data_IF_338005509429
#
_entry.id   IF_338005509429
#
_cell.length_a   1.000
_cell.length_b   1.000
_cell.length_c   1.000
_cell.angle_alpha   90.00
_cell.angle_beta   90.00
_cell.angle_gamma   90.00
#
_symmetry.space_group_name_H-M   'P 1'
#
loop_
_entity.id
_entity.type
_entity.pdbx_description
1 polymer ?
#
# COMPACT_ATOMS: atom_id res chain seq x y z
N UNK A 1 -24.55 -16.61 -54.21
CA UNK A 1 -25.47 -17.02 -53.16
C UNK A 1 -24.88 -17.48 -51.86
N UNK A 2 -25.15 -17.02 -50.39
CA UNK A 2 -24.85 -17.01 -49.41
C UNK A 2 -23.02 -17.51 -48.88
N UNK A 3 -22.66 -16.22 -48.38
CA UNK A 3 -21.55 -16.62 -47.30
C UNK A 3 -21.84 -15.75 -45.79
N UNK A 4 -22.67 -16.11 -45.11
CA UNK A 4 -23.34 -15.14 -43.55
C UNK A 4 -23.01 -16.33 -42.73
N UNK A 5 -22.57 -16.04 -41.72
CA UNK A 5 -21.86 -16.34 -40.32
C UNK A 5 -20.67 -16.90 -39.98
N UNK A 6 -19.64 -16.43 -39.49
CA UNK A 6 -18.71 -16.66 -38.76
C UNK A 6 -18.41 -15.48 -38.09
N UNK A 7 -18.94 -14.35 -37.42
CA UNK A 7 -18.33 -13.68 -36.21
C UNK A 7 -19.02 -12.85 -35.31
N UNK A 8 -19.70 -13.75 -34.11
CA UNK A 8 -19.96 -13.52 -33.04
C UNK A 8 -19.76 -14.35 -31.68
N UNK A 9 -17.92 -14.59 -31.56
CA UNK A 9 -17.85 -15.02 -30.24
C UNK A 9 -16.69 -14.46 -30.08
N UNK A 10 -15.96 -13.21 -29.22
CA UNK A 10 -15.08 -12.74 -28.87
C UNK A 10 -15.33 -11.70 -27.60
N UNK A 11 -16.65 -11.15 -27.40
CA UNK A 11 -16.72 -10.08 -26.69
C UNK A 11 -17.09 -10.39 -25.08
N UNK A 12 -17.83 -11.88 -24.94
CA UNK A 12 -18.43 -12.06 -23.72
C UNK A 12 -17.33 -12.52 -22.68
N UNK A 13 -16.20 -13.03 -23.39
CA UNK A 13 -15.15 -13.91 -22.47
C UNK A 13 -14.28 -12.46 -21.68
N UNK A 14 -14.22 -11.58 -22.20
CA UNK A 14 -13.06 -10.71 -21.63
C UNK A 14 -13.66 -9.86 -20.29
N UNK A 15 -14.98 -9.45 -20.98
CA UNK A 15 -16.15 -9.13 -19.61
C UNK A 15 -16.00 -9.86 -18.24
N UNK A 16 -15.79 -10.84 -18.13
CA UNK A 16 -15.98 -12.05 -16.92
C UNK A 16 -14.60 -12.07 -16.46
N UNK A 17 -13.79 -11.81 -17.42
CA UNK A 17 -12.42 -12.07 -16.48
C UNK A 17 -11.64 -10.61 -16.14
N UNK A 18 -11.74 -9.54 -16.35
CA UNK A 18 -11.76 -8.36 -15.96
C UNK A 18 -12.60 -8.19 -14.54
N UNK A 19 -14.10 -8.79 -14.21
CA UNK A 19 -14.58 -8.65 -13.12
C UNK A 19 -14.24 -9.80 -12.24
N UNK A 20 -13.76 -10.90 -12.37
CA UNK A 20 -13.07 -11.84 -11.78
C UNK A 20 -11.43 -11.32 -11.29
N UNK A 21 -10.36 -10.40 -12.13
CA UNK A 21 -9.60 -10.22 -11.46
C UNK A 21 -9.22 -8.91 -10.54
N UNK A 22 -10.48 -7.92 -10.66
CA UNK A 22 -10.90 -6.97 -10.05
C UNK A 22 -11.24 -7.57 -8.44
N UNK A 23 -12.50 -8.21 -8.55
CA UNK A 23 -12.55 -9.18 -7.03
C UNK A 23 -11.48 -10.08 -6.53
N UNK A 24 -10.56 -10.49 -7.27
CA UNK A 24 -9.42 -11.59 -7.03
C UNK A 24 -8.75 -9.78 -5.99
N UNK A 25 -8.29 -9.00 -6.81
CA UNK A 25 -7.40 -8.00 -6.11
C UNK A 25 -8.02 -7.30 -4.89
N UNK A 26 -9.34 -6.58 -4.86
CA UNK A 26 -10.13 -6.26 -3.86
C UNK A 26 -9.91 -7.37 -2.51
N UNK A 27 -10.34 -8.52 -2.51
CA UNK A 27 -10.17 -9.74 -1.83
C UNK A 27 -8.40 -9.75 -0.97
N UNK A 28 -7.59 -9.51 -1.91
CA UNK A 28 -6.25 -9.73 -1.64
C UNK A 28 -5.68 -8.26 -0.92
N UNK A 29 -6.48 -7.47 -1.34
CA UNK A 29 -5.75 -6.30 -0.60
C UNK A 29 -6.79 -5.77 0.66
N UNK A 30 -7.38 -6.08 0.90
CA UNK A 30 -8.89 -6.56 2.16
C UNK A 30 -7.84 -7.06 3.25
N UNK A 31 -7.80 -8.67 2.82
CA UNK A 31 -7.36 -8.74 3.85
C UNK A 31 -5.50 -9.10 4.34
N UNK A 32 -4.63 -8.05 3.31
CA UNK A 32 -2.95 -7.35 3.52
C UNK A 32 -3.41 -6.25 4.67
N UNK A 33 -4.58 -5.27 4.04
CA UNK A 33 -5.12 -4.22 4.85
C UNK A 33 -5.38 -4.77 6.69
N UNK A 34 -6.09 -5.61 6.73
CA UNK A 34 -6.78 -6.25 7.79
C UNK A 34 -5.26 -6.94 8.19
N UNK A 35 -4.48 -7.19 7.92
CA UNK A 35 -3.08 -7.73 8.16
C UNK A 35 -2.55 -6.69 8.89
N UNK A 36 -2.47 -6.04 7.93
CA UNK A 36 -1.91 -4.73 8.69
C UNK A 36 -2.30 -4.00 10.23
N UNK A 37 -3.49 -3.79 10.39
CA UNK A 37 -4.03 -3.46 11.13
C UNK A 37 -3.99 -4.36 12.46
N UNK A 38 -4.10 -5.24 12.31
CA UNK A 38 -3.28 -6.34 13.12
C UNK A 38 -2.40 -6.44 13.94
N UNK A 39 -1.23 -5.78 13.24
CA UNK A 39 -0.04 -6.35 13.83
C UNK A 39 0.86 -4.97 13.99
N UNK A 40 0.17 -3.80 13.30
CA UNK A 40 1.23 -2.60 13.17
C UNK A 40 0.90 -1.81 14.38
N UNK A 41 -0.03 -1.85 15.46
CA UNK A 41 -0.15 -1.79 17.00
C UNK A 41 0.80 -2.43 17.88
N UNK A 42 0.95 -3.69 17.94
CA UNK A 42 1.62 -4.74 18.66
C UNK A 42 3.36 -4.36 18.89
N UNK A 43 3.56 -4.95 19.73
CA UNK A 43 5.42 -4.61 20.29
C UNK A 43 6.41 -4.83 19.00
N UNK A 44 5.88 -5.87 18.14
CA UNK A 44 6.87 -6.15 17.18
C UNK A 44 6.51 -6.21 15.81
N UNK A 45 5.78 -5.12 15.28
CA UNK A 45 4.56 -4.94 14.54
C UNK A 45 5.75 -5.43 12.81
N UNK A 46 6.86 -5.10 12.66
CA UNK A 46 7.31 -5.95 11.21
C UNK A 46 7.73 -7.03 11.20
N UNK A 47 7.77 -8.00 12.36
CA UNK A 47 8.04 -9.21 12.40
C UNK A 47 6.90 -10.12 12.09
N UNK A 48 6.08 -9.83 12.52
CA UNK A 48 4.46 -10.23 12.44
C UNK A 48 3.87 -9.81 10.98
N UNK A 49 3.93 -8.61 10.55
CA UNK A 49 3.46 -8.18 9.36
C UNK A 49 3.93 -9.10 8.25
N UNK A 50 5.47 -9.18 8.37
CA UNK A 50 6.67 -9.52 7.31
C UNK A 50 5.66 -11.02 7.32
N UNK A 51 5.85 -12.29 8.56
CA UNK A 51 5.28 -13.17 8.49
C UNK A 51 4.12 -13.72 7.96
N UNK A 52 3.27 -12.43 7.84
CA UNK A 52 1.41 -12.59 7.72
C UNK A 52 2.03 -12.84 6.23
N UNK A 53 2.50 -11.41 5.17
CA UNK A 53 2.86 -11.44 4.01
C UNK A 53 3.14 -13.05 3.37
N UNK A 54 4.45 -13.16 3.99
CA UNK A 54 5.16 -14.46 3.39
C UNK A 54 3.95 -15.86 3.55
N UNK A 55 3.14 -15.63 4.64
CA UNK A 55 2.21 -16.37 4.68
C UNK A 55 0.80 -16.92 3.74
N UNK A 56 0.65 -15.38 2.89
CA UNK A 56 -0.18 -15.35 2.26
C UNK A 56 0.65 -15.84 0.57
N UNK A 57 1.61 -15.14 0.47
CA UNK A 57 2.15 -15.57 -0.67
C UNK A 57 2.92 -17.28 -0.67
N UNK A 58 3.02 -17.75 0.22
CA UNK A 58 3.13 -19.14 0.06
C UNK A 58 4.73 -19.43 0.42
N UNK A 59 4.74 -18.79 1.11
CA UNK A 59 6.95 -19.07 1.28
C UNK A 59 7.60 -19.38 2.40
N UNK A 60 8.34 -19.59 3.09
CA UNK A 60 9.30 -20.09 4.77
C UNK A 60 8.76 -18.98 5.16
N UNK A 61 8.44 -18.57 6.66
CA UNK A 61 7.98 -17.94 7.57
C UNK A 61 9.27 -17.53 8.13
N UNK A 62 10.80 -17.84 7.88
CA UNK A 62 11.86 -17.81 8.65
C UNK A 62 12.66 -17.28 7.32
N UNK A 63 12.10 -17.26 6.41
CA UNK A 63 13.38 -16.99 5.37
C UNK A 63 14.31 -15.71 6.06
N UNK A 64 15.32 -16.73 5.33
CA UNK A 64 16.55 -15.00 6.12
C UNK A 64 16.82 -13.91 4.71
N UNK A 65 15.75 -14.10 3.63
CA UNK A 65 15.73 -12.77 2.77
C UNK A 65 14.15 -11.93 3.06
N UNK A 66 13.74 -12.99 3.75
CA UNK A 66 12.11 -12.10 4.55
C UNK A 66 12.19 -10.53 4.15
N UNK A 67 12.85 -9.96 4.33
CA UNK A 67 12.72 -8.54 4.04
C UNK A 67 12.64 -7.81 2.82
N UNK A 68 13.19 -9.07 1.99
CA UNK A 68 13.26 -8.31 0.78
C UNK A 68 12.42 -9.18 -0.05
N UNK A 69 11.96 -9.99 0.00
CA UNK A 69 10.77 -11.21 -0.34
C UNK A 69 9.32 -9.85 0.03
N UNK A 70 9.28 -9.44 1.08
CA UNK A 70 7.93 -8.31 1.09
C UNK A 70 8.06 -7.19 0.71
N UNK A 71 9.80 -6.95 0.53
CA UNK A 71 9.66 -5.56 -0.25
C UNK A 71 9.42 -5.45 -1.54
N UNK A 72 9.64 -6.70 -2.00
CA UNK A 72 9.24 -7.03 -3.53
C UNK A 72 7.82 -7.25 -3.78
N UNK A 73 7.47 -7.79 -2.83
CA UNK A 73 5.71 -7.88 -2.67
C UNK A 73 5.20 -6.34 -2.55
N UNK A 74 5.46 -5.55 -1.59
CA UNK A 74 4.78 -4.64 -1.39
C UNK A 74 4.81 -3.73 -2.85
N UNK A 75 5.96 -3.59 -3.60
CA UNK A 75 6.91 -2.39 -4.69
C UNK A 75 5.78 -2.94 -5.89
N UNK A 76 5.55 -4.93 -5.83
CA UNK A 76 4.99 -5.37 -7.04
C UNK A 76 3.65 -4.83 -7.16
N UNK A 77 2.76 -4.79 -5.67
CA UNK A 77 1.42 -4.73 -5.78
C UNK A 77 0.93 -3.59 -4.90
N UNK A 78 2.02 -2.59 -5.33
CA UNK A 78 1.39 -1.16 -4.41
C UNK A 78 0.06 -0.63 -4.78
N UNK A 79 -0.09 -0.94 -6.24
CA UNK A 79 -0.99 -0.43 -7.36
C UNK A 79 -2.75 -0.82 -6.86
N UNK A 80 -2.73 -1.99 -6.41
CA UNK A 80 -3.57 -2.90 -5.96
C UNK A 80 -3.95 -2.96 -4.10
N UNK A 81 -3.22 -2.69 -3.48
CA UNK A 81 -3.21 -2.84 -2.06
C UNK A 81 -3.38 -1.38 -1.85
N UNK A 82 -4.91 -1.11 -1.71
CA UNK A 82 -5.67 0.12 -1.68
C UNK A 82 -6.42 -0.67 -0.41
N UNK A 83 -6.53 -0.16 1.06
CA UNK A 83 -7.61 0.09 1.62
C UNK A 83 -8.70 0.65 1.57
N UNK A 84 -10.26 -0.54 2.08
CA UNK A 84 -11.30 0.27 1.42
C UNK A 84 -12.18 -0.36 2.63
N UNK A 85 -13.15 0.23 3.22
CA UNK A 85 -14.04 -0.41 3.92
C UNK A 85 -14.09 -1.73 4.54
N UNK A 86 -12.51 -1.51 5.65
CA UNK A 86 -12.09 -2.86 6.74
C UNK A 86 -12.43 -2.41 7.99
N UNK A 87 -13.55 -1.50 8.24
CA UNK A 87 -13.68 -0.81 9.35
C UNK A 87 -12.83 -0.62 10.51
N UNK A 88 -12.09 -0.18 9.83
CA UNK A 88 -10.73 1.24 10.23
C UNK A 88 -10.84 2.83 9.26
N UNK A 89 -10.91 3.12 9.96
CA UNK A 89 -11.30 4.67 9.48
C UNK A 89 -9.61 5.09 9.05
N UNK A 90 -9.77 5.75 8.09
CA UNK A 90 -8.80 6.49 7.03
C UNK A 90 -8.68 8.02 7.18
N UNK A 91 -8.00 8.40 6.42
CA UNK A 91 -8.02 10.35 6.24
C UNK A 91 -9.63 10.11 4.58
N UNK A 92 -9.56 9.02 4.15
CA UNK A 92 -9.74 8.97 3.02
C UNK A 92 -10.79 7.47 2.87
N UNK A 93 -11.55 7.10 2.15
CA UNK A 93 -12.52 5.94 2.53
C UNK A 93 -11.22 5.18 1.95
N UNK A 94 -10.95 5.41 0.52
CA UNK A 94 -9.53 4.91 0.06
C UNK A 94 -8.28 5.40 -0.05
N UNK A 95 -7.45 4.62 0.11
CA UNK A 95 -6.25 4.90 0.74
C UNK A 95 -4.90 3.69 -0.06
N UNK A 96 -3.88 3.89 -0.14
CA UNK A 96 -2.91 2.75 -0.28
C UNK A 96 -2.70 2.42 0.96
N UNK A 97 -2.37 0.80 1.54
CA UNK A 97 -1.81 0.54 2.18
C UNK A 97 -1.13 1.47 3.08
N UNK A 98 0.19 1.58 2.81
CA UNK A 98 1.58 2.76 3.26
C UNK A 98 1.05 4.29 4.07
N UNK A 99 -0.15 4.61 3.15
CA UNK A 99 -0.96 6.13 3.65
C UNK A 99 -1.32 5.15 4.24
N UNK A 100 -2.56 4.04 4.64
CA UNK A 100 -3.38 3.84 5.65
C UNK A 100 -2.92 3.54 6.92
N UNK A 101 -1.43 3.02 6.58
CA UNK A 101 -0.69 3.13 8.14
C UNK A 101 -0.28 4.35 8.96
N UNK A 102 -0.16 5.06 7.81
CA UNK A 102 -0.02 6.95 8.53
C UNK A 102 -1.72 7.20 9.18
N UNK A 103 -2.57 7.01 8.41
CA UNK A 103 -3.69 8.02 8.55
C UNK A 103 -4.33 6.88 10.18
N UNK A 104 -3.73 5.97 10.15
CA UNK A 104 -4.25 4.99 11.72
C UNK A 104 -3.45 5.24 12.39
N UNK A 105 -2.30 6.52 12.46
CA UNK A 105 -1.26 6.78 13.20
C UNK A 105 -0.33 5.30 13.87
N UNK A 106 0.08 4.93 13.03
CA UNK A 106 0.59 3.64 13.32
C UNK A 106 1.88 3.36 12.48
N UNK A 107 2.92 4.07 12.92
CA UNK A 107 3.98 4.36 11.73
C UNK A 107 5.38 3.34 12.38
N UNK A 108 5.24 2.71 12.83
CA UNK A 108 6.11 1.96 14.08
C UNK A 108 6.98 1.12 12.18
N UNK A 109 5.91 0.32 11.58
CA UNK A 109 6.12 -0.12 10.58
C UNK A 109 7.22 0.48 9.45
N UNK A 110 6.21 1.56 9.11
CA UNK A 110 6.39 2.44 7.86
C UNK A 110 8.17 3.07 8.50
N UNK A 111 8.34 3.49 9.50
CA UNK A 111 9.83 3.92 10.17
C UNK A 111 10.50 2.34 9.87
N UNK A 112 10.33 1.45 9.93
CA UNK A 112 11.34 0.41 10.29
C UNK A 112 11.92 0.24 8.27
N UNK A 113 10.79 0.01 7.51
CA UNK A 113 10.78 0.16 5.89
C UNK A 113 11.49 1.20 6.23
N UNK A 114 11.54 2.65 6.51
CA UNK A 114 12.41 3.50 5.97
C UNK A 114 14.12 3.85 6.45
N UNK A 115 14.65 3.09 7.49
CA UNK A 115 15.59 3.08 8.32
C UNK A 115 16.29 1.92 8.05
N UNK A 116 15.58 0.57 7.99
CA UNK A 116 16.13 -0.55 7.78
C UNK A 116 16.82 -0.71 6.59
N UNK A 117 18.11 -1.12 6.13
CA UNK A 117 18.48 -1.33 4.72
C UNK A 117 18.50 -1.97 4.17
N UNK A 118 18.11 -3.33 4.72
CA UNK A 118 17.28 -4.72 3.98
C UNK A 118 16.31 -4.23 3.41
N UNK A 119 15.68 -3.77 3.62
CA UNK A 119 13.96 -3.15 3.21
C UNK A 119 14.47 -2.34 1.54
N UNK A 120 14.04 -2.78 0.33
CA UNK A 120 14.44 -1.88 -0.83
C UNK A 120 12.62 -1.57 -1.54
N UNK A 121 11.81 -0.95 -0.28
CA UNK A 121 10.68 -0.28 -0.51
C UNK A 121 10.87 0.93 -1.45
N UNK A 122 9.56 0.68 -2.36
CA UNK A 122 9.76 1.83 -3.25
C UNK A 122 9.11 2.76 -3.13
N UNK A 123 9.36 3.85 -2.22
CA UNK A 123 8.65 5.01 -2.21
C UNK A 123 7.93 6.01 -2.98
N UNK A 124 8.09 6.01 -4.32
CA UNK A 124 8.10 6.52 -5.45
C UNK A 124 6.72 5.94 -5.87
N UNK A 125 5.89 5.45 -5.25
CA UNK A 125 4.66 4.80 -5.45
C UNK A 125 3.80 5.74 -5.49
N UNK A 126 2.57 6.44 -6.15
CA UNK A 126 1.80 7.10 -6.23
C UNK A 126 0.26 6.55 -6.51
N UNK A 127 -0.40 7.08 -6.41
CA UNK A 127 -2.16 7.53 -6.71
C UNK A 127 -2.13 8.29 -7.55
N UNK A 128 -3.45 8.37 -8.34
CA UNK A 128 -3.65 10.01 -9.05
C UNK A 128 -4.78 10.42 -7.90
N UNK A 129 -5.02 11.58 -7.46
CA UNK A 129 -5.60 12.35 -6.62
C UNK A 129 -6.09 12.92 -7.47
N UNK A 130 -6.77 13.70 -7.16
CA UNK A 130 -7.21 14.71 -7.77
C UNK A 130 -6.74 15.42 -9.46
N UNK A 131 -6.54 14.21 -10.25
CA UNK A 131 -5.71 14.04 -11.50
C UNK A 131 -4.66 15.08 -10.95
N UNK A 132 -3.61 14.49 -9.99
CA UNK A 132 -2.26 14.78 -9.62
C UNK A 132 -1.84 13.22 -8.93
N UNK A 133 -0.55 13.02 -9.24
CA UNK A 133 0.55 12.14 -8.54
C UNK A 133 0.08 12.45 -7.15
N UNK A 134 -0.01 11.57 -5.89
CA UNK A 134 -0.12 11.71 -4.25
C UNK A 134 1.25 10.48 -4.30
N UNK A 135 2.30 10.71 -3.54
CA UNK A 135 2.76 9.72 -2.82
C UNK A 135 3.11 9.60 -1.45
N UNK A 136 3.41 8.89 -1.21
CA UNK A 136 3.47 8.82 0.43
C UNK A 136 3.85 10.05 1.45
N UNK A 137 4.49 10.40 0.73
CA UNK A 137 5.41 11.86 1.18
C UNK A 137 4.55 13.13 0.88
N UNK A 138 3.77 12.91 -0.26
CA UNK A 138 2.37 14.24 -0.29
C UNK A 138 1.39 13.57 0.94
N UNK A 139 1.37 12.56 1.37
CA UNK A 139 0.18 12.38 2.11
C UNK A 139 0.83 12.71 3.49
N UNK A 140 2.02 12.37 3.85
CA UNK A 140 2.83 12.70 5.49
C UNK A 140 2.85 14.75 5.77
N UNK A 141 2.58 15.25 3.86
CA UNK A 141 2.62 16.31 4.53
C UNK A 141 1.70 16.99 4.30
N UNK A 142 0.21 16.62 3.49
CA UNK A 142 -1.18 16.70 3.86
C UNK A 142 -1.57 17.18 5.20
N UNK A 143 -1.16 16.02 6.19
CA UNK A 143 -1.36 16.05 7.56
C UNK A 143 -0.66 17.30 8.59
N UNK A 144 0.61 17.23 8.20
CA UNK A 144 1.60 17.83 8.85
C UNK A 144 1.38 19.60 8.04
N UNK A 145 0.84 19.50 7.64
CA UNK A 145 0.37 21.17 6.89
C UNK A 145 -0.93 21.48 7.09
N UNK A 146 -1.30 20.52 7.36
CA UNK A 146 -3.27 21.35 7.79
C UNK A 146 -3.28 21.05 9.59
N UNK A 147 -3.67 22.80 10.10
CA UNK A 147 -3.45 22.35 11.41
C UNK A 147 -4.54 21.57 12.06
N UNK A 148 -5.73 21.29 11.72
CA UNK A 148 -7.00 20.32 11.83
C UNK A 148 -6.34 19.37 11.84
N UNK A 149 -6.04 18.74 10.54
CA UNK A 149 -5.26 17.05 10.88
C UNK A 149 -3.95 16.94 11.93
N UNK A 150 -3.27 18.02 12.09
CA UNK A 150 -2.12 17.49 12.48
C UNK A 150 -2.38 17.57 14.03
N UNK A 151 -3.77 18.22 14.56
CA UNK A 151 -3.93 17.57 16.12
C UNK A 151 -4.08 16.45 16.62
N UNK A 152 -4.67 15.54 16.10
CA UNK A 152 -4.85 13.80 16.13
C UNK A 152 -3.28 13.24 15.44
N UNK A 153 -2.17 13.97 15.30
CA UNK A 153 -0.83 12.88 14.70
C UNK A 153 0.42 13.01 15.85
N UNK A 154 1.14 13.00 15.79
CA UNK A 154 2.79 13.18 16.04
C UNK A 154 3.26 13.57 15.14
N UNK A 155 3.29 14.77 14.91
CA UNK A 155 3.92 15.51 14.00
C UNK A 155 5.60 15.30 14.24
N UNK A 156 5.98 15.27 15.17
CA UNK A 156 7.51 14.96 15.43
C UNK A 156 7.88 13.50 15.05
N UNK A 157 7.38 12.59 15.16
CA UNK A 157 7.63 11.12 14.40
C UNK A 157 7.28 11.74 12.97
N UNK A 158 6.11 12.14 12.03
CA UNK A 158 5.90 12.25 11.02
C UNK A 158 7.07 13.14 10.18
N UNK A 159 7.58 13.72 10.61
CA UNK A 159 8.23 14.75 9.84
C UNK A 159 9.86 13.82 10.07
N UNK A 160 9.97 12.79 11.32
CA UNK A 160 11.19 12.25 11.25
C UNK A 160 11.09 10.94 9.94
N UNK A 161 9.96 10.34 10.21
CA UNK A 161 9.36 9.68 8.74
C UNK A 161 9.98 10.50 7.42
N UNK A 162 9.49 11.21 7.23
CA UNK A 162 8.88 12.04 6.08
C UNK A 162 10.47 11.80 5.98
N UNK A 163 11.55 12.49 6.56
CA UNK A 163 13.14 12.32 6.58
C UNK A 163 13.60 11.23 5.96
N UNK A 164 13.28 10.80 7.08
CA UNK A 164 13.74 8.88 6.62
C UNK A 164 13.56 8.97 4.99
N UNK A 165 12.28 8.70 4.72
CA UNK A 165 11.44 8.58 3.26
C UNK A 165 12.39 9.15 2.44
N UNK A 166 13.08 10.46 2.59
CA UNK A 166 13.94 11.71 1.60
C UNK A 166 14.97 10.74 1.23
N UNK A 167 15.36 10.68 2.54
CA UNK A 167 17.00 9.65 2.20
C UNK A 167 16.95 8.69 1.87
N UNK A 168 15.97 7.91 1.84
CA UNK A 168 15.69 6.69 0.80
C UNK A 168 15.22 6.91 -0.67
N UNK A 169 15.35 8.32 -1.19
CA UNK A 169 15.01 9.01 -2.46
C UNK A 169 13.72 8.24 -2.56
N UNK A 170 12.97 8.74 -1.76
CA UNK A 170 11.63 9.02 -1.76
C UNK A 170 11.15 10.66 -2.18
N UNK A 171 10.35 11.23 -3.19
CA UNK A 171 10.03 12.27 -3.67
C UNK A 171 8.30 12.53 -3.80
N UNK A 172 8.12 13.52 -3.63
CA UNK A 172 6.85 14.23 -4.02
C UNK A 172 6.24 13.94 -5.54
N UNK A 173 5.04 13.70 -5.37
CA UNK A 173 4.53 13.66 -7.12
C UNK A 173 4.72 14.82 -7.35
N UNK A 174 5.43 15.42 -7.55
CA UNK A 174 5.58 16.76 -8.46
C UNK A 174 6.50 16.41 -9.00
N UNK A 175 7.29 15.87 -8.33
CA UNK A 175 8.90 15.38 -8.29
C UNK A 175 9.31 13.99 -9.13
N UNK A 176 8.26 13.72 -9.92
CA UNK A 176 7.83 12.29 -10.55
C UNK A 176 7.87 12.25 -11.71
#
# INVERSE_FOLDING_TARGET
>A
MKIINLIVILFFIGINTINAQNSDNEELASQICMLGYRTWGNTAPTDEFDRGILKKIGTDLNDPNRKKIVSDYLNKHSNILICVDDGIEGLREREQLLKRSVSSGLYGYLQQLAIDKEYSVDFNKYEIINSKKETLLDFIYLIINDENLAEDYDIIELEALADSIEKRGGKRGKDL
#
